data_IF_563991492398
#
_entry.id   IF_563991492398
#
_cell.length_a   1.000
_cell.length_b   1.000
_cell.length_c   1.000
_cell.angle_alpha   90.00
_cell.angle_beta   90.00
_cell.angle_gamma   90.00
#
_symmetry.space_group_name_H-M   'P 1'
#
loop_
_entity.id
_entity.type
_entity.pdbx_description
1 polymer ?
#
# COMPACT_ATOMS: atom_id res chain seq x y z
N UNK A 1 1.02 12.15 -6.86
CA UNK A 1 -0.31 12.19 -6.07
C UNK A 1 -0.06 11.92 -4.74
N UNK A 2 -0.27 12.13 -3.60
CA UNK A 2 -0.39 11.57 -1.96
C UNK A 2 -1.66 11.60 -1.42
N UNK A 3 -1.13 10.64 -0.72
CA UNK A 3 -2.81 9.92 -0.11
C UNK A 3 -3.91 10.87 0.28
N UNK A 4 -3.30 11.67 0.87
CA UNK A 4 -4.19 13.15 1.19
C UNK A 4 -4.56 13.73 0.40
N UNK A 5 -3.77 14.01 -1.35
CA UNK A 5 -4.00 14.91 -2.50
C UNK A 5 -5.52 13.74 -3.13
N UNK A 6 -5.39 12.21 -2.76
CA UNK A 6 -6.68 11.68 -3.34
C UNK A 6 -8.05 11.98 -2.80
N UNK A 7 -7.84 11.54 -1.55
CA UNK A 7 -8.88 12.12 -0.64
C UNK A 7 -9.40 13.25 -0.73
N UNK A 8 -8.58 14.48 -0.64
CA UNK A 8 -9.21 15.60 -1.00
C UNK A 8 -10.25 15.72 -2.64
N UNK A 9 -9.28 15.06 -3.50
CA UNK A 9 -10.43 14.72 -4.47
C UNK A 9 -11.87 13.81 -4.58
N UNK A 10 -11.48 12.50 -3.84
CA UNK A 10 -12.57 12.23 -3.75
C UNK A 10 -14.02 12.85 -2.83
N UNK A 11 -12.88 14.02 -1.48
CA UNK A 11 -13.99 15.00 -1.14
C UNK A 11 -14.77 16.14 -2.12
N UNK A 12 -13.90 16.07 -3.03
CA UNK A 12 -14.31 16.90 -4.36
C UNK A 12 -15.36 16.74 -5.13
N UNK A 13 -15.42 15.22 -5.57
CA UNK A 13 -16.40 14.77 -6.35
C UNK A 13 -17.86 14.45 -5.74
N UNK A 14 -17.60 13.60 -4.24
CA UNK A 14 -18.59 13.80 -3.47
C UNK A 14 -19.56 15.29 -3.30
N UNK A 15 -18.94 16.22 -2.82
CA UNK A 15 -19.68 17.86 -3.10
C UNK A 15 -19.99 17.85 -4.59
N UNK A 16 -19.48 17.64 -5.51
CA UNK A 16 -20.13 17.21 -6.83
C UNK A 16 -21.69 16.36 -6.75
N UNK A 17 -21.24 15.36 -6.66
CA UNK A 17 -22.63 14.47 -6.62
C UNK A 17 -23.82 15.35 -5.61
N UNK A 18 -23.29 15.38 -4.48
CA UNK A 18 -24.29 16.02 -3.99
C UNK A 18 -25.08 17.30 -4.43
N UNK A 19 -24.31 18.18 -4.96
CA UNK A 19 -24.47 19.21 -5.76
C UNK A 19 -26.00 18.57 -7.09
N UNK A 20 -25.22 17.77 -7.69
CA UNK A 20 -25.85 16.66 -8.67
C UNK A 20 -27.38 16.29 -7.95
N UNK A 21 -27.09 15.64 -6.97
CA UNK A 21 -28.33 15.16 -5.99
C UNK A 21 -29.50 16.33 -5.88
N UNK A 22 -29.33 17.30 -5.63
CA UNK A 22 -29.96 18.72 -4.78
C UNK A 22 -30.23 19.06 -6.34
N UNK A 23 -29.87 19.38 -7.48
CA UNK A 23 -30.52 19.17 -9.06
C UNK A 23 -31.56 18.42 -9.51
N UNK A 24 -31.25 17.10 -9.62
CA UNK A 24 -31.94 16.37 -9.68
C UNK A 24 -33.03 16.63 -9.05
N UNK A 25 -33.25 16.83 -7.70
CA UNK A 25 -34.43 16.63 -6.46
C UNK A 25 -35.23 17.79 -6.98
N UNK A 26 -34.43 19.25 -7.39
CA UNK A 26 -35.17 20.42 -8.06
C UNK A 26 -35.80 20.32 -9.19
N UNK A 27 -35.09 19.46 -10.10
CA UNK A 27 -35.86 19.63 -11.24
C UNK A 27 -36.27 18.24 -11.86
N UNK A 28 -36.02 17.50 -11.10
CA UNK A 28 -36.62 15.88 -12.31
C UNK A 28 -35.65 15.18 -13.62
N UNK A 29 -34.49 16.29 -13.76
CA UNK A 29 -33.84 16.11 -14.95
C UNK A 29 -33.00 14.61 -14.79
N UNK A 30 -33.03 13.71 -14.79
CA UNK A 30 -31.54 12.26 -15.71
C UNK A 30 -30.67 12.74 -15.84
N UNK A 31 -30.10 14.15 -16.52
CA UNK A 31 -29.13 14.65 -16.69
C UNK A 31 -28.20 14.67 -15.02
N UNK A 32 -28.63 14.74 -14.34
CA UNK A 32 -28.51 15.37 -12.93
C UNK A 32 -28.31 13.53 -12.10
N UNK A 33 -29.31 13.04 -12.45
CA UNK A 33 -29.04 12.00 -11.94
C UNK A 33 -27.81 10.87 -12.21
N UNK A 34 -27.56 11.29 -13.73
CA UNK A 34 -26.40 10.65 -14.24
C UNK A 34 -25.07 11.04 -13.74
N UNK A 35 -25.14 12.60 -13.78
CA UNK A 35 -23.88 13.20 -12.62
C UNK A 35 -23.69 12.55 -11.96
N UNK A 36 -24.78 12.51 -11.00
CA UNK A 36 -24.66 11.84 -9.49
C UNK A 36 -24.13 10.77 -9.62
N UNK A 37 -24.51 9.74 -9.73
CA UNK A 37 -23.39 8.35 -9.81
C UNK A 37 -22.67 8.46 -10.33
N UNK A 38 -21.98 9.26 -11.68
CA UNK A 38 -20.83 9.30 -12.01
C UNK A 38 -19.60 10.09 -11.56
N UNK A 39 -20.09 10.93 -10.45
CA UNK A 39 -19.21 11.57 -9.66
C UNK A 39 -19.51 10.77 -8.15
N UNK A 40 -20.50 9.81 -7.93
CA UNK A 40 -20.31 8.85 -6.77
C UNK A 40 -19.32 7.33 -7.14
N UNK A 41 -18.96 7.36 -8.22
CA UNK A 41 -18.52 6.25 -8.54
C UNK A 41 -16.66 6.58 -8.34
N UNK A 42 -16.76 7.77 -9.00
CA UNK A 42 -15.16 8.53 -9.21
C UNK A 42 -14.66 8.95 -7.52
N UNK A 43 -15.46 9.77 -6.52
CA UNK A 43 -14.93 9.71 -5.51
C UNK A 43 -15.10 8.28 -4.59
N UNK A 44 -15.51 7.33 -4.73
CA UNK A 44 -15.41 6.01 -4.29
C UNK A 44 -14.26 5.38 -4.84
N UNK A 45 -13.91 5.57 -6.04
CA UNK A 45 -12.66 4.86 -6.53
C UNK A 45 -11.22 5.74 -6.27
N UNK A 46 -11.45 7.09 -5.74
CA UNK A 46 -10.59 7.59 -5.18
C UNK A 46 -9.90 7.23 -3.99
N UNK A 47 -11.26 7.09 -3.25
CA UNK A 47 -11.08 6.28 -1.51
C UNK A 47 -10.08 5.08 -1.89
N UNK A 48 -11.04 4.44 -2.64
CA UNK A 48 -10.25 2.81 -2.23
C UNK A 48 -8.47 2.55 -2.96
N UNK A 49 -8.67 3.61 -3.81
CA UNK A 49 -6.70 4.16 -4.69
C UNK A 49 -6.41 4.71 -3.33
N UNK A 50 -7.34 5.78 -2.42
CA UNK A 50 -6.14 6.24 -1.45
C UNK A 50 -5.45 5.31 -0.25
N UNK A 51 -6.79 4.16 0.24
CA UNK A 51 -6.60 3.26 0.78
C UNK A 51 -5.54 2.01 0.53
N UNK A 52 -5.48 1.61 -0.78
CA UNK A 52 -4.82 0.64 -1.38
C UNK A 52 -3.04 1.00 -2.05
N UNK A 53 -3.40 2.78 -1.52
CA UNK A 53 -1.35 3.33 -1.52
C UNK A 53 -0.72 2.83 -0.49
N UNK A 54 -0.94 2.76 0.44
CA UNK A 54 -0.23 2.33 1.64
C UNK A 54 0.37 0.95 1.33
N UNK A 55 -0.75 0.04 1.49
CA UNK A 55 -0.47 -1.19 0.88
C UNK A 55 0.90 -1.21 -0.25
N UNK A 56 -0.01 -0.67 -1.25
CA UNK A 56 0.74 -0.87 -2.55
C UNK A 56 2.27 -0.14 -2.50
N UNK A 57 2.86 0.62 -1.41
CA UNK A 57 4.00 1.16 -1.39
C UNK A 57 4.42 0.57 -0.77
N UNK A 58 3.79 -0.85 0.60
CA UNK A 58 4.65 -1.63 1.04
C UNK A 58 5.02 -2.58 0.45
N UNK A 59 4.47 -2.90 -0.65
CA UNK A 59 4.35 -4.43 -1.56
C UNK A 59 5.68 -3.64 -2.61
N UNK A 60 5.90 -2.74 -3.13
CA UNK A 60 6.41 -2.37 -3.71
C UNK A 60 8.36 -1.99 -2.95
N UNK A 61 8.26 -1.84 -1.62
CA UNK A 61 9.13 -1.91 -0.90
C UNK A 61 9.54 -3.48 -0.67
N UNK A 62 8.54 -4.61 -0.13
CA UNK A 62 9.21 -5.75 -0.07
C UNK A 62 9.50 -6.53 -1.37
N UNK A 63 9.05 -6.23 -2.41
CA UNK A 63 9.51 -6.82 -3.59
C UNK A 63 10.95 -6.36 -3.93
N UNK A 64 11.28 -4.89 -4.04
CA UNK A 64 13.00 -4.34 -3.88
C UNK A 64 13.79 -5.32 -2.60
N UNK A 65 13.42 -5.26 -1.44
CA UNK A 65 14.29 -6.25 -0.50
C UNK A 65 14.67 -7.16 -0.78
N UNK A 66 13.29 -8.31 -0.95
CA UNK A 66 13.44 -9.41 -2.00
C UNK A 66 14.42 -9.48 -3.28
N UNK A 67 14.53 -8.66 -4.16
CA UNK A 67 15.33 -8.95 -4.84
C UNK A 67 16.61 -8.71 -4.59
N UNK A 68 16.95 -7.66 -3.87
CA UNK A 68 18.13 -7.31 -2.95
C UNK A 68 18.58 -9.19 -2.14
N UNK A 69 17.87 -9.68 -1.69
CA UNK A 69 17.89 -10.44 -0.94
C UNK A 69 18.49 -11.74 -1.77
N UNK A 70 17.60 -11.72 -2.76
CA UNK A 70 18.09 -12.79 -3.68
C UNK A 70 19.32 -12.92 -4.87
N UNK A 71 20.19 -11.35 -4.60
CA UNK A 71 21.25 -11.15 -5.06
C UNK A 71 22.84 -11.47 -4.21
N UNK A 72 22.08 -11.30 -3.29
CA UNK A 72 23.00 -11.39 -1.97
C UNK A 72 22.53 -12.87 -1.26
N UNK A 73 21.97 -13.75 -2.02
CA UNK A 73 21.62 -15.41 -1.93
C UNK A 73 22.50 -15.86 -3.12
N UNK A 74 22.60 -15.63 -3.89
CA UNK A 74 23.56 -15.82 -5.48
C UNK A 74 25.14 -15.96 -5.04
N UNK A 75 25.00 -14.53 -4.27
CA UNK A 75 26.80 -14.22 -3.80
C UNK A 75 27.01 -15.10 -3.10
N UNK A 76 26.52 -15.50 -1.73
CA UNK A 76 26.56 -16.48 -0.42
C UNK A 76 26.90 -17.62 -1.04
N UNK A 77 26.51 -18.37 -2.36
CA UNK A 77 26.23 -19.70 -2.36
C UNK A 77 28.24 -20.38 -2.64
N UNK A 78 28.02 -21.12 -1.42
CA UNK A 78 29.46 -22.19 -1.44
C UNK A 78 30.50 -21.32 -0.31
N UNK A 79 30.00 -19.90 0.11
CA UNK A 79 30.47 -19.77 1.53
C UNK A 79 29.53 -19.46 2.40
N UNK A 80 29.90 -20.25 3.63
CA UNK A 80 29.09 -20.03 4.74
C UNK A 80 29.09 -18.86 5.53
N UNK A 81 29.90 -17.94 5.91
CA UNK A 81 29.69 -16.58 6.66
C UNK A 81 28.81 -16.00 5.82
N UNK A 82 28.88 -16.01 4.61
CA UNK A 82 27.58 -14.57 3.89
C UNK A 82 26.48 -15.33 4.23
N UNK A 83 25.90 -16.80 3.87
CA UNK A 83 24.95 -17.36 3.91
C UNK A 83 23.98 -17.40 5.22
N UNK A 84 24.84 -17.33 6.38
CA UNK A 84 24.77 -16.90 7.77
C UNK A 84 24.25 -15.57 8.13
N UNK A 85 25.10 -14.77 7.53
CA UNK A 85 24.66 -13.17 6.92
C UNK A 85 23.81 -12.83 6.49
N UNK A 86 23.12 -13.64 5.41
CA UNK A 86 21.92 -13.45 4.80
C UNK A 86 20.68 -13.84 5.51
N UNK A 87 20.80 -15.25 6.42
CA UNK A 87 19.88 -15.66 6.96
C UNK A 87 19.45 -14.49 8.07
N UNK A 88 20.58 -13.66 8.88
CA UNK A 88 20.07 -12.48 9.82
C UNK A 88 19.11 -11.23 8.96
N UNK A 89 19.93 -10.98 7.51
CA UNK A 89 18.56 -9.88 6.78
C UNK A 89 17.67 -10.42 6.44
N UNK A 90 17.49 -11.98 6.42
CA UNK A 90 16.37 -11.97 6.22
C UNK A 90 15.70 -11.95 7.31
N UNK A 91 15.83 -12.49 8.67
CA UNK A 91 14.98 -12.48 9.96
C UNK A 91 14.52 -11.11 10.11
N UNK A 92 15.51 -10.15 10.18
CA UNK A 92 15.30 -8.90 10.38
C UNK A 92 14.40 -8.10 9.42
N UNK A 93 14.51 -8.35 8.52
CA UNK A 93 13.39 -7.75 7.42
C UNK A 93 12.01 -8.77 7.55
N UNK A 94 11.76 -9.86 8.32
CA UNK A 94 10.96 -10.68 8.69
C UNK A 94 10.00 -9.74 9.44
N UNK A 95 11.14 -9.70 10.79
CA UNK A 95 10.27 -8.71 12.05
C UNK A 95 10.16 -7.22 11.54
N UNK A 96 10.77 -6.54 10.97
CA UNK A 96 10.14 -5.31 10.55
C UNK A 96 9.33 -5.25 9.90
N UNK A 97 8.46 -6.23 8.86
CA UNK A 97 7.53 -6.75 8.26
C UNK A 97 6.27 -7.18 8.97
N UNK A 98 6.60 -7.60 10.33
CA UNK A 98 5.65 -8.24 11.30
C UNK A 98 5.22 -9.75 10.82
N UNK A 99 6.00 -10.52 10.00
CA UNK A 99 5.99 -12.01 9.53
C UNK A 99 6.15 -12.52 10.60
N UNK A 100 7.02 -12.59 11.24
CA UNK A 100 7.96 -13.78 12.16
C UNK A 100 7.71 -12.39 13.72
N UNK A 101 7.45 -13.28 14.84
CA UNK A 101 7.20 -12.67 16.10
C UNK A 101 8.71 -13.27 17.35
N UNK A 102 9.37 -14.07 16.48
CA UNK A 102 10.30 -14.39 17.32
C UNK A 102 11.50 -14.03 17.72
N UNK A 103 12.27 -14.33 19.06
CA UNK A 103 13.11 -13.33 19.33
C UNK A 103 14.49 -12.79 18.44
N UNK A 104 14.71 -11.96 18.84
CA UNK A 104 16.42 -11.11 17.79
C UNK A 104 17.11 -12.29 18.27
N UNK A 105 17.25 -13.22 17.29
CA UNK A 105 18.55 -14.15 17.37
C UNK A 105 20.04 -13.55 17.15
N UNK A 106 20.09 -12.46 18.35
CA UNK A 106 21.55 -11.64 18.97
C UNK A 106 22.88 -12.12 18.37
N UNK A 107 22.95 -13.66 17.92
CA UNK A 107 24.12 -14.23 17.80
C UNK A 107 25.03 -14.57 18.89
N UNK A 108 24.37 -14.56 20.23
CA UNK A 108 24.87 -14.66 21.74
C UNK A 108 25.19 -15.86 21.96
N UNK A 109 26.29 -16.70 21.34
CA UNK A 109 26.53 -17.89 22.25
C UNK A 109 27.23 -17.30 23.60
N UNK A 110 26.54 -17.57 24.78
CA UNK A 110 26.93 -17.56 25.74
C UNK A 110 28.09 -18.72 26.12
N UNK A 111 28.90 -18.76 26.79
CA UNK A 111 30.51 -19.34 27.55
C UNK A 111 29.96 -21.18 27.03
#
# INVERSE_FOLDING_TARGET
MKKEELWAMAAKYEAKAERAYMNFQSTGISRYDKARREADDLASALRMAAEAKETYSALVGLRGAIATLTVQAMRAEGDPYKLEALRRDLTAMAKLHGISCGPIDTGWKGR
#
